data_IF_468401918266
#
_entry.id   IF_468401918266
#
_cell.length_a   1.000
_cell.length_b   1.000
_cell.length_c   1.000
_cell.angle_alpha   90.00
_cell.angle_beta   90.00
_cell.angle_gamma   90.00
#
_symmetry.space_group_name_H-M   'P 1'
#
loop_
_entity.id
_entity.type
_entity.pdbx_description
1 polymer ?
#
# COMPACT_ATOMS: atom_id res chain seq x y z
N UNK A 1 -10.74 2.09 30.06
CA UNK A 1 -11.44 2.56 29.01
C UNK A 1 -10.83 2.07 27.85
N UNK A 2 -11.21 1.10 26.66
CA UNK A 2 -10.54 0.80 25.56
C UNK A 2 -10.66 2.29 24.69
N UNK A 3 -8.84 2.35 24.31
CA UNK A 3 -9.17 3.57 23.38
C UNK A 3 -9.36 3.00 21.67
N UNK A 4 -10.44 3.42 21.59
CA UNK A 4 -11.48 3.07 20.13
C UNK A 4 -10.94 4.38 19.09
N UNK A 5 -9.92 4.10 18.40
CA UNK A 5 -9.79 4.68 17.32
C UNK A 5 -9.88 4.68 15.53
N UNK A 6 -10.03 5.06 15.11
CA UNK A 6 -10.07 4.74 13.39
C UNK A 6 -9.27 5.03 12.76
N UNK A 7 -8.83 3.48 12.18
CA UNK A 7 -7.45 3.40 11.36
C UNK A 7 -7.35 4.61 10.00
N UNK A 8 -6.17 4.67 9.82
CA UNK A 8 -5.76 5.45 8.08
C UNK A 8 -6.63 4.06 7.11
N UNK A 9 -7.10 4.65 6.32
CA UNK A 9 -7.42 3.86 5.26
C UNK A 9 -7.47 4.66 4.05
N UNK A 10 -6.30 3.78 3.14
CA UNK A 10 -5.66 4.16 1.46
C UNK A 10 -6.35 3.30 0.24
N UNK A 11 -6.84 4.07 -0.29
CA UNK A 11 -7.82 3.48 -1.66
C UNK A 11 -7.38 3.96 -2.99
N UNK A 12 -6.86 2.93 -3.93
CA UNK A 12 -7.44 2.52 -5.35
C UNK A 12 -7.89 2.37 -5.84
N UNK A 13 -7.89 2.25 -7.33
CA UNK A 13 -8.96 1.57 -8.14
C UNK A 13 -8.27 0.92 -9.28
N UNK A 14 -9.02 0.30 -10.03
CA UNK A 14 -8.95 -0.14 -11.75
C UNK A 14 -10.74 -0.11 -12.06
N UNK A 15 -10.57 -0.08 -13.49
CA UNK A 15 -12.01 -0.41 -13.61
C UNK A 15 -11.95 -1.20 -15.16
N UNK A 16 -13.12 -1.64 -15.38
CA UNK A 16 -13.06 -2.48 -16.81
C UNK A 16 -14.64 -3.07 -17.16
N UNK A 17 -14.73 -2.70 -18.33
CA UNK A 17 -16.55 -2.96 -18.76
C UNK A 17 -16.28 -4.45 -19.67
N UNK A 18 -15.18 -5.00 -19.22
CA UNK A 18 -14.86 -6.62 -20.50
C UNK A 18 -14.67 -7.41 -18.88
N UNK A 19 -13.83 -7.29 -18.67
CA UNK A 19 -12.88 -8.00 -17.35
C UNK A 19 -12.63 -7.60 -15.92
N UNK A 20 -13.53 -8.69 -15.45
CA UNK A 20 -14.05 -8.41 -13.85
C UNK A 20 -12.86 -8.81 -13.41
N UNK A 21 -11.97 -9.30 -13.86
CA UNK A 21 -10.89 -9.75 -12.96
C UNK A 21 -9.61 -8.16 -12.86
N UNK A 22 -10.16 -6.88 -13.89
CA UNK A 22 -9.28 -5.97 -14.27
C UNK A 22 -10.48 -4.93 -13.59
N UNK A 23 -11.39 -4.99 -12.66
CA UNK A 23 -12.48 -4.08 -11.98
C UNK A 23 -12.37 -4.35 -10.41
N UNK A 24 -12.01 -3.12 -10.00
CA UNK A 24 -11.76 -3.87 -8.40
C UNK A 24 -11.30 -2.54 -7.62
N UNK A 25 -11.28 -2.65 -6.27
CA UNK A 25 -10.78 -1.55 -5.48
C UNK A 25 -9.95 -1.62 -4.60
N UNK A 26 -8.50 -1.49 -4.55
CA UNK A 26 -7.57 -1.91 -3.55
C UNK A 26 -8.28 -1.00 -2.13
N UNK A 27 -8.17 -1.54 -0.67
CA UNK A 27 -8.72 -1.03 0.49
C UNK A 27 -7.44 -1.21 1.21
N UNK A 28 -7.14 -0.45 2.03
CA UNK A 28 -5.40 -0.68 3.21
C UNK A 28 -6.19 -0.27 4.23
N UNK A 29 -6.28 -0.60 5.13
CA UNK A 29 -6.29 -0.77 6.78
C UNK A 29 -5.61 -0.73 7.36
N UNK A 30 -4.41 0.71 7.72
CA UNK A 30 -3.53 0.51 8.61
C UNK A 30 -3.85 0.10 10.23
N UNK A 31 -3.61 -0.93 10.46
CA UNK A 31 -4.15 -2.14 11.88
C UNK A 31 -2.91 -2.72 12.27
N UNK A 32 -1.95 -1.94 12.61
CA UNK A 32 -0.65 -2.89 13.20
C UNK A 32 -0.95 -3.03 14.75
N UNK A 33 -0.31 -4.24 14.32
CA UNK A 33 -0.62 -5.47 15.84
C UNK A 33 -2.31 -5.87 15.87
N UNK A 34 -2.68 -6.18 14.88
CA UNK A 34 -3.90 -6.67 15.06
C UNK A 34 -3.53 -8.38 14.89
N UNK A 35 -4.16 -8.81 15.52
CA UNK A 35 -3.63 -10.69 15.53
C UNK A 35 -5.12 -11.00 14.44
N UNK A 36 -5.15 -12.21 13.96
CA UNK A 36 -6.39 -12.55 13.09
C UNK A 36 -7.53 -12.72 13.74
N UNK A 37 -6.78 -13.65 15.19
CA UNK A 37 -7.96 -13.84 16.10
C UNK A 37 -8.76 -12.78 16.69
N UNK A 38 -8.53 -11.72 17.12
CA UNK A 38 -9.12 -10.44 17.47
C UNK A 38 -9.62 -9.70 16.41
N UNK A 39 -9.32 -9.64 15.32
CA UNK A 39 -9.51 -8.84 13.90
C UNK A 39 -11.23 -9.59 13.39
N UNK A 40 -12.08 -8.63 13.76
CA UNK A 40 -13.21 -9.02 12.82
C UNK A 40 -13.62 -8.23 11.73
N UNK A 41 -13.21 -8.96 10.44
CA UNK A 41 -13.78 -8.17 9.53
C UNK A 41 -15.00 -8.75 8.98
N UNK A 42 -15.95 -7.61 8.34
CA UNK A 42 -17.22 -8.51 7.78
C UNK A 42 -17.51 -7.16 6.35
N UNK A 43 -17.50 -8.16 4.93
CA UNK A 43 -17.52 -7.67 3.43
C UNK A 43 -18.79 -7.91 2.99
N UNK A 44 -19.59 -6.94 2.93
CA UNK A 44 -21.01 -7.05 2.35
C UNK A 44 -21.14 -6.65 0.89
N UNK A 45 -22.24 -6.52 0.20
CA UNK A 45 -22.42 -6.02 -0.89
C UNK A 45 -21.65 -4.50 -1.15
N UNK A 46 -22.42 -3.55 -0.42
CA UNK A 46 -22.50 -2.18 -0.01
C UNK A 46 -21.54 -1.26 1.70
N UNK A 47 -20.85 -2.11 2.30
CA UNK A 47 -20.59 -1.48 3.60
C UNK A 47 -19.39 -3.10 3.76
N UNK A 48 -18.06 -2.18 4.11
CA UNK A 48 -16.99 -2.86 4.61
C UNK A 48 -16.53 -2.69 5.51
N UNK A 49 -16.85 -3.66 7.06
CA UNK A 49 -16.77 -3.07 8.43
C UNK A 49 -15.65 -3.54 9.41
N UNK A 50 -14.70 -3.52 9.90
CA UNK A 50 -13.67 -3.82 10.68
C UNK A 50 -13.52 -3.47 12.06
N UNK A 51 -13.65 -4.44 13.17
CA UNK A 51 -12.57 -4.34 14.63
C UNK A 51 -11.59 -5.19 14.84
N UNK A 52 -11.23 -4.74 15.30
CA UNK A 52 -9.65 -5.62 15.77
C UNK A 52 -9.15 -5.03 16.93
N UNK A 53 -8.57 -5.01 17.93
CA UNK A 53 -8.15 -4.78 19.37
C UNK A 53 -6.21 -5.41 19.14
N UNK A 54 -5.20 -4.46 18.95
CA UNK A 54 -3.82 -4.58 18.72
C UNK A 54 -3.27 -5.17 20.11
N UNK A 55 -2.43 -5.87 20.36
CA UNK A 55 -1.48 -6.33 21.01
C UNK A 55 -1.40 -5.17 22.05
N UNK A 56 -1.28 -3.85 21.99
CA UNK A 56 -1.16 -2.71 22.79
C UNK A 56 -2.45 -2.44 23.39
N UNK A 57 -3.43 -2.85 23.23
CA UNK A 57 -4.65 -2.65 23.73
C UNK A 57 -5.65 -1.37 22.96
N UNK A 58 -4.79 -1.29 21.73
CA UNK A 58 -5.85 -0.10 20.78
C UNK A 58 -6.58 -0.88 20.23
N UNK A 59 -8.21 -0.52 20.32
CA UNK A 59 -9.08 -0.92 19.38
C UNK A 59 -9.37 0.12 17.96
N UNK A 60 -8.93 -0.75 17.13
CA UNK A 60 -9.35 -0.29 15.76
C UNK A 60 -10.92 -0.63 15.11
N UNK A 61 -11.69 0.23 14.81
CA UNK A 61 -12.94 0.42 14.53
C UNK A 61 -13.23 1.31 13.44
N UNK A 62 -13.27 0.82 12.31
CA UNK A 62 -13.98 1.58 10.92
C UNK A 62 -15.20 0.66 10.54
N UNK A 63 -16.21 1.53 9.41
CA UNK A 63 -17.26 1.10 8.79
C UNK A 63 -17.22 2.43 7.42
N UNK A 64 -17.25 1.63 6.32
CA UNK A 64 -17.23 2.08 5.65
C UNK A 64 -18.80 1.74 3.92
N UNK A 65 -19.01 2.68 4.19
CA UNK A 65 -20.35 2.30 3.18
C UNK A 65 -19.63 2.77 1.75
N UNK A 66 -20.02 2.04 1.16
CA UNK A 66 -19.44 2.20 -0.05
C UNK A 66 -20.09 2.70 -1.48
N UNK A 67 -19.80 3.81 -2.29
CA UNK A 67 -20.19 4.54 -3.33
C UNK A 67 -21.32 2.89 -4.18
N UNK A 68 -20.80 2.76 -4.68
CA UNK A 68 -21.63 1.28 -5.40
C UNK A 68 -21.35 0.00 -4.72
N UNK A 69 -22.18 -0.90 -5.37
CA UNK A 69 -21.89 -2.38 -5.29
C UNK A 69 -20.77 -2.81 -5.58
N UNK A 70 -20.47 -4.02 -4.70
CA UNK A 70 -19.17 -4.83 -4.71
C UNK A 70 -19.71 -6.46 -4.36
N UNK A 71 -19.03 -7.32 -5.05
CA UNK A 71 -18.66 -8.62 -5.16
C UNK A 71 -17.76 -8.99 -3.94
N UNK A 72 -18.75 -9.73 -2.69
CA UNK A 72 -17.66 -10.15 -1.68
C UNK A 72 -17.33 -11.41 -1.77
N UNK A 73 -17.79 -12.67 -2.37
CA UNK A 73 -17.44 -13.84 -3.03
C UNK A 73 -16.29 -13.71 -3.23
N UNK A 74 -15.85 -12.98 -4.75
CA UNK A 74 -14.53 -12.66 -4.94
C UNK A 74 -13.77 -12.16 -5.12
N UNK A 75 -14.09 -11.43 -3.78
CA UNK A 75 -12.66 -10.52 -2.62
C UNK A 75 -11.97 -10.72 -2.62
N UNK A 76 -11.05 -10.51 -2.03
CA UNK A 76 -9.92 -11.11 -1.38
C UNK A 76 -9.56 -10.34 -0.62
N UNK A 77 -9.04 -11.31 0.35
CA UNK A 77 -8.36 -10.35 2.12
C UNK A 77 -7.05 -11.15 2.12
N UNK A 78 -6.07 -10.21 2.63
CA UNK A 78 -4.93 -10.28 3.40
C UNK A 78 -4.53 -9.84 4.38
N UNK A 79 -4.27 -10.49 5.24
CA UNK A 79 -4.35 -9.50 6.82
C UNK A 79 -3.10 -10.05 6.84
N UNK A 80 -2.15 -8.60 7.42
CA UNK A 80 -0.64 -8.70 7.86
C UNK A 80 -0.40 -8.28 9.03
N UNK A 81 0.83 -8.57 9.91
CA UNK A 81 0.67 -7.72 11.24
C UNK A 81 0.68 -6.52 11.28
N UNK A 82 0.98 -5.39 10.08
CA UNK A 82 0.69 -3.89 9.99
C UNK A 82 -0.54 -3.42 9.33
N UNK A 83 -1.17 -4.71 8.46
CA UNK A 83 -2.33 -3.97 8.09
C UNK A 83 -3.17 -4.66 7.29
N UNK A 84 -4.78 -4.47 7.12
CA UNK A 84 -5.21 -5.40 6.53
C UNK A 84 -5.63 -4.53 4.48
N UNK A 85 -4.94 -5.85 4.14
CA UNK A 85 -5.60 -5.26 2.48
C UNK A 85 -6.47 -5.89 1.97
N UNK A 86 -7.37 -5.40 1.01
CA UNK A 86 -8.81 -5.52 0.39
C UNK A 86 -8.27 -5.52 -1.00
N UNK A 87 -8.51 -6.11 -1.69
CA UNK A 87 -8.98 -6.33 -3.07
C UNK A 87 -10.93 -6.57 -3.04
N UNK A 88 -11.11 -5.33 -3.24
CA UNK A 88 -12.94 -5.58 -3.71
C UNK A 88 -13.33 -6.01 -5.09
N UNK A 89 -13.97 -6.67 -5.49
CA UNK A 89 -14.03 -6.62 -6.96
C UNK A 89 -15.33 -5.66 -6.89
N UNK A 90 -15.30 -4.68 -8.05
CA UNK A 90 -16.57 -3.69 -8.25
C UNK A 90 -17.90 -4.87 -8.55
N UNK A 91 -19.30 -4.77 -8.50
CA UNK A 91 -19.87 -5.84 -9.43
C UNK A 91 -20.14 -5.09 -10.29
N UNK A 92 -20.35 -4.22 -10.82
CA UNK A 92 -20.83 -3.25 -12.24
C UNK A 92 -19.55 -3.23 -12.53
N UNK A 93 -19.70 -3.80 -14.32
CA UNK A 93 -18.65 -3.82 -15.19
C UNK A 93 -18.72 -2.23 -15.86
N UNK A 94 -17.49 -1.74 -15.25
CA UNK A 94 -17.59 0.25 -16.62
C UNK A 94 -16.41 0.69 -16.41
N UNK A 95 -16.37 1.27 -17.37
CA UNK A 95 -14.15 1.68 -17.59
C UNK A 95 -14.86 2.59 -16.42
N UNK A 96 -15.81 3.89 -16.15
CA UNK A 96 -15.55 4.82 -15.03
C UNK A 96 -14.92 4.47 -13.95
N UNK A 97 -13.91 5.31 -13.46
CA UNK A 97 -14.04 5.23 -11.93
C UNK A 97 -14.55 6.19 -11.04
N UNK A 98 -15.25 5.25 -10.20
CA UNK A 98 -15.53 5.52 -9.12
C UNK A 98 -15.32 6.94 -8.45
N UNK A 99 -15.91 8.32 -8.52
CA UNK A 99 -15.69 9.51 -7.66
C UNK A 99 -15.16 9.32 -6.56
N UNK A 100 -16.16 8.82 -5.75
CA UNK A 100 -15.07 8.38 -4.65
C UNK A 100 -15.63 6.65 -3.99
N UNK A 101 -14.95 7.07 -2.55
CA UNK A 101 -14.70 5.55 -2.36
C UNK A 101 -16.15 5.53 -1.79
N UNK A 102 -16.36 6.65 -0.64
CA UNK A 102 -17.48 6.14 0.03
C UNK A 102 -18.84 6.97 -0.35
N UNK A 103 -19.77 6.52 -0.20
CA UNK A 103 -21.50 6.91 -0.61
C UNK A 103 -21.34 8.42 -0.14
N UNK A 104 -21.00 8.37 1.09
CA UNK A 104 -21.23 9.83 1.11
C UNK A 104 -19.69 10.71 0.84
N UNK A 105 -20.86 12.42 0.52
CA UNK A 105 -19.30 12.99 0.07
C UNK A 105 -19.08 13.60 0.57
N UNK A 106 -18.84 13.75 1.84
CA UNK A 106 -18.34 13.73 3.24
C UNK A 106 -16.93 13.87 3.29
N UNK A 107 -15.91 14.63 3.13
CA UNK A 107 -14.62 14.19 2.93
C UNK A 107 -14.57 13.87 5.08
N UNK A 108 -13.25 12.56 4.88
CA UNK A 108 -13.20 11.89 6.08
C UNK A 108 -11.60 12.34 6.31
N UNK A 109 -10.99 12.30 7.60
CA UNK A 109 -9.82 12.60 7.31
C UNK A 109 -8.76 11.46 7.77
N UNK A 110 -9.65 10.07 8.14
CA UNK A 110 -8.49 8.86 7.74
C UNK A 110 -8.84 8.34 6.44
N UNK A 111 -9.84 8.66 5.05
CA UNK A 111 -9.45 8.38 4.15
C UNK A 111 -8.15 8.88 3.18
N UNK A 112 -7.50 8.09 2.71
CA UNK A 112 -6.77 8.67 1.67
C UNK A 112 -6.33 7.88 0.46
N UNK A 113 -5.73 8.83 -0.65
CA UNK A 113 -5.73 7.40 -1.86
C UNK A 113 -4.73 6.88 -1.77
N UNK A 114 -4.42 6.04 -1.94
CA UNK A 114 -3.17 5.42 -2.25
C UNK A 114 -2.41 5.62 -3.35
N UNK A 115 -1.62 6.62 -3.53
CA UNK A 115 -0.74 6.49 -4.83
C UNK A 115 0.19 5.70 -5.51
N UNK A 116 0.56 4.98 -4.16
CA UNK A 116 1.74 3.74 -4.62
C UNK A 116 1.35 3.00 -5.97
N UNK A 117 -1.07 2.62 -5.41
CA UNK A 117 -0.98 1.85 -6.35
C UNK A 117 -2.50 2.81 -7.62
N UNK A 118 -2.23 4.15 -7.54
CA UNK A 118 -3.32 4.81 -8.13
C UNK A 118 -2.28 4.76 -9.74
N UNK A 119 -3.27 4.88 -10.77
CA UNK A 119 -3.39 4.89 -12.10
C UNK A 119 -4.67 5.72 -12.48
N UNK A 120 -4.13 6.78 -13.42
CA UNK A 120 -5.44 7.85 -13.47
C UNK A 120 -5.95 6.56 -14.68
N UNK A 121 -7.19 6.96 -15.12
CA UNK A 121 -8.83 6.33 -15.74
C UNK A 121 -7.88 6.34 -17.30
N UNK A 122 -7.08 7.03 -17.76
CA UNK A 122 -6.72 7.29 -19.40
C UNK A 122 -5.52 6.12 -19.54
N UNK A 123 -4.73 6.18 -18.01
CA UNK A 123 -3.78 5.25 -18.19
C UNK A 123 -3.54 3.60 -17.58
N UNK A 124 -4.74 3.24 -17.14
CA UNK A 124 -5.05 2.26 -16.76
C UNK A 124 -4.91 0.90 -17.37
N UNK A 125 -4.24 1.42 -18.89
CA UNK A 125 -4.42 0.11 -20.26
C UNK A 125 -3.07 0.05 -20.31
N UNK A 126 -2.28 1.09 -19.80
CA UNK A 126 -0.78 1.19 -20.16
C UNK A 126 -0.02 0.70 -18.75
N UNK A 127 -0.37 0.73 -18.18
CA UNK A 127 -0.06 0.16 -16.82
C UNK A 127 0.19 -1.46 -16.49
N UNK A 128 1.96 -1.99 -16.38
CA UNK A 128 1.72 -3.11 -16.18
C UNK A 128 0.94 -3.80 -15.36
N UNK A 129 0.61 -4.91 -16.33
CA UNK A 129 -0.53 -5.73 -14.84
C UNK A 129 -0.18 -5.86 -13.86
N UNK A 130 -0.97 -5.59 -13.04
CA UNK A 130 -0.55 -5.45 -11.17
C UNK A 130 -0.69 -6.74 -11.12
N UNK A 131 0.60 -7.39 -11.09
CA UNK A 131 0.44 -9.32 -10.50
C UNK A 131 0.24 -9.20 -9.12
N UNK A 132 0.09 -7.80 -8.36
CA UNK A 132 -0.29 -7.71 -6.75
C UNK A 132 -1.80 -8.30 -6.38
N UNK A 133 -2.57 -8.39 -7.71
CA UNK A 133 -4.15 -9.08 -7.72
C UNK A 133 -4.09 -10.56 -7.94
N UNK A 134 -3.05 -10.96 -8.89
CA UNK A 134 -2.69 -12.35 -9.09
C UNK A 134 -2.15 -13.19 -8.03
N UNK A 135 -1.24 -12.22 -7.64
CA UNK A 135 0.04 -13.16 -6.28
C UNK A 135 -0.58 -12.42 -5.28
N UNK A 136 -2.12 -11.92 -4.82
CA UNK A 136 -2.59 -11.36 -3.24
C UNK A 136 -3.06 -13.04 -2.91
N UNK A 137 -2.06 -13.81 -2.35
CA UNK A 137 -2.74 -15.07 -1.40
C UNK A 137 -1.37 -15.41 -1.83
N UNK A 138 -0.43 -15.64 -2.49
CA UNK A 138 0.30 -16.78 -1.71
C UNK A 138 1.51 -16.27 -1.32
N UNK A 139 1.58 -15.65 0.18
CA UNK A 139 2.50 -15.47 0.82
C UNK A 139 1.80 -16.08 2.04
N UNK A 140 0.37 -16.37 2.08
CA UNK A 140 -0.07 -17.11 3.56
C UNK A 140 -0.85 -18.10 3.42
N UNK A 141 -0.29 -19.30 2.59
CA UNK A 141 -0.47 -20.41 2.37
C UNK A 141 0.79 -21.12 3.68
N UNK A 142 0.76 -22.07 3.96
CA UNK A 142 1.63 -22.64 4.89
C UNK A 142 1.49 -24.17 4.09
N UNK A 143 2.37 -23.69 2.76
CA UNK A 143 3.03 -24.69 1.77
C UNK A 143 4.42 -24.16 1.35
N UNK A 144 5.22 -25.11 1.46
CA UNK A 144 6.90 -24.65 1.55
C UNK A 144 7.03 -25.16 0.23
N UNK A 145 6.36 -24.42 -0.89
CA UNK A 145 6.67 -24.82 -2.28
C UNK A 145 6.53 -23.93 -3.25
N UNK A 146 6.82 -22.91 -2.98
CA UNK A 146 7.07 -21.09 -3.39
C UNK A 146 8.51 -21.36 -3.83
N UNK A 147 9.48 -22.01 -3.63
CA UNK A 147 10.73 -21.80 -3.69
C UNK A 147 11.46 -22.95 -4.60
N UNK A 148 10.72 -23.69 -4.84
CA UNK A 148 11.12 -25.35 -5.24
C UNK A 148 11.30 -24.91 -7.18
N UNK A 149 10.57 -23.94 -7.46
CA UNK A 149 10.72 -23.28 -9.10
C UNK A 149 12.28 -22.01 -9.75
N UNK A 150 12.82 -21.88 -8.33
CA UNK A 150 13.97 -21.25 -8.49
C UNK A 150 15.34 -22.38 -8.79
N UNK A 151 15.67 -22.57 -10.47
CA UNK A 151 16.72 -23.58 -10.26
C UNK A 151 18.04 -22.94 -9.54
N UNK A 152 18.41 -22.95 -8.63
CA UNK A 152 19.85 -22.67 -8.35
C UNK A 152 20.80 -22.90 -8.59
N UNK A 153 21.17 -23.84 -9.28
CA UNK A 153 21.86 -24.12 -10.15
C UNK A 153 22.18 -23.74 -11.47
N UNK A 154 21.85 -22.86 -11.76
CA UNK A 154 21.83 -21.67 -13.20
C UNK A 154 23.03 -20.50 -12.41
N UNK A 155 22.70 -20.12 -11.25
CA UNK A 155 23.56 -19.08 -10.29
C UNK A 155 24.69 -19.82 -10.06
N UNK A 156 24.73 -21.00 -9.78
CA UNK A 156 26.44 -21.71 -9.27
C UNK A 156 27.35 -21.71 -10.68
N UNK A 157 26.92 -21.88 -12.04
CA UNK A 157 27.76 -21.86 -13.01
C UNK A 157 28.67 -20.73 -13.95
N UNK A 158 28.50 -19.70 -13.02
CA UNK A 158 29.23 -18.86 -13.40
C UNK A 158 30.51 -18.18 -12.54
N UNK A 159 31.11 -19.40 -11.67
CA UNK A 159 32.20 -19.05 -10.52
C UNK A 159 34.08 -19.84 -11.40
N UNK A 160 34.16 -19.35 -12.68
CA UNK A 160 35.15 -19.74 -13.21
C UNK A 160 35.59 -19.23 -14.05
N UNK A 161 36.95 -18.67 -13.59
CA UNK A 161 38.09 -18.11 -13.72
C UNK A 161 37.92 -16.78 -14.42
N UNK A 162 38.23 -15.92 -13.78
CA UNK A 162 39.22 -14.36 -13.84
C UNK A 162 39.42 -13.44 -12.76
N UNK A 163 41.02 -13.18 -12.25
CA UNK A 163 41.99 -12.94 -11.25
C UNK A 163 40.99 -11.99 -10.92
N UNK A 164 41.19 -11.73 -9.27
CA UNK A 164 41.19 -10.62 -8.30
C UNK A 164 42.12 -9.46 -9.12
N UNK A 165 41.65 -8.26 -9.55
CA UNK A 165 42.90 -7.69 -8.74
C UNK A 165 43.08 -7.11 -7.93
N UNK A 166 44.43 -7.41 -7.17
CA UNK A 166 45.02 -7.09 -5.61
C UNK A 166 44.79 -5.21 -5.39
N UNK A 167 43.87 -4.95 -4.57
CA UNK A 167 44.12 -3.54 -3.78
C UNK A 167 44.90 -3.00 -3.23
N UNK A 168 45.85 -2.87 -3.49
CA UNK A 168 46.68 -2.23 -2.42
C UNK A 168 46.40 -1.23 -1.58
N UNK A 169 46.30 -1.38 -0.70
CA UNK A 169 45.81 -0.11 0.34
C UNK A 169 47.21 0.72 0.64
N UNK A 170 46.88 1.40 -0.11
CA UNK A 170 47.71 2.82 -0.33
C UNK A 170 47.65 4.08 0.50
N UNK A 171 47.70 4.04 1.37
CA UNK A 171 47.63 5.32 2.72
C UNK A 171 48.30 6.22 1.35
N UNK A 172 47.45 7.30 1.38
CA UNK A 172 48.05 8.90 0.78
C UNK A 172 46.84 9.53 1.90
N UNK A 173 47.81 10.38 2.78
CA UNK A 173 47.29 11.70 3.51
C UNK A 173 47.24 12.98 3.09
N UNK A 174 46.18 14.12 2.85
CA UNK A 174 46.20 14.83 2.54
C UNK A 174 45.82 15.43 1.29
N UNK A 175 44.02 16.00 0.98
CA UNK A 175 44.17 17.05 0.71
C UNK A 175 43.06 17.70 1.28
N UNK A 176 42.69 19.06 1.94
CA UNK A 176 41.51 19.91 2.56
C UNK A 176 41.19 20.21 1.34
N UNK A 177 40.29 20.15 1.08
CA UNK A 177 38.70 20.99 0.10
C UNK A 177 37.30 21.23 0.74
N UNK A 178 37.43 22.67 0.30
CA UNK A 178 36.52 23.50 1.04
C UNK A 178 35.46 23.70 0.93
N UNK A 179 35.20 23.85 1.79
CA UNK A 179 33.10 23.94 1.72
C UNK A 179 32.95 24.92 1.90
N UNK A 180 32.00 25.48 0.83
CA UNK A 180 31.27 26.85 0.33
C UNK A 180 30.71 27.39 1.85
N UNK A 181 31.05 28.53 2.79
CA UNK A 181 30.04 28.95 3.21
C UNK A 181 28.91 29.15 3.00
N UNK A 182 27.54 29.03 4.11
CA UNK A 182 26.48 29.33 4.09
C UNK A 182 26.29 30.58 4.24
N UNK A 183 26.05 31.53 3.23
CA UNK A 183 25.23 32.86 3.78
C UNK A 183 24.33 33.24 4.20
N UNK A 184 24.51 33.53 5.92
CA UNK A 184 23.28 33.73 6.61
C UNK A 184 22.41 35.34 6.32
N UNK A 185 21.01 34.94 5.41
CA UNK A 185 20.41 35.97 5.11
C UNK A 185 19.67 36.26 6.43
N UNK A 186 19.98 37.71 6.68
CA UNK A 186 19.16 38.30 7.89
C UNK A 186 17.67 39.17 7.12
N UNK A 187 16.69 38.49 7.26
CA UNK A 187 16.08 39.44 6.77
C UNK A 187 14.61 39.70 7.94
N UNK A 188 14.90 40.52 8.61
CA UNK A 188 14.29 41.34 9.70
C UNK A 188 12.92 41.84 8.59
N UNK A 189 12.00 41.50 8.43
CA UNK A 189 10.31 42.28 8.55
C UNK A 189 10.08 42.29 9.61
N UNK A 190 9.61 43.84 9.13
CA UNK A 190 8.89 44.66 10.36
C UNK A 190 7.55 44.14 10.26
N UNK A 191 6.88 44.17 11.19
CA UNK A 191 5.46 44.31 11.19
C UNK A 191 4.63 45.49 11.43
N UNK A 192 3.99 46.35 10.34
CA UNK A 192 3.08 47.74 11.10
C UNK A 192 1.70 46.98 11.76
N UNK A 193 1.84 47.45 12.41
CA UNK A 193 0.03 47.92 13.19
C UNK A 193 -0.09 48.96 11.99
N UNK A 194 -1.65 48.55 12.15
CA UNK A 194 -2.39 49.48 11.43
C UNK A 194 -3.89 49.73 12.27
N UNK A 195 -3.96 50.65 13.07
CA UNK A 195 -4.94 51.55 13.83
C UNK A 195 -6.80 51.33 12.91
#
# INVERSE_FOLDING_TARGET
>A
MANTIHPEVTWAQRSSDSDPERNYLYVNLKTPDVPRADAKLSITASNVSFTGTSGKGVTYSVSLDLYAEIDPENSKVNHTDREVELVLRKKELKLEYWPRLLKDSKKVHFLKTDFDKWVDEDEQDEAAEDDYANNFGGFGGDDAGGLSNIDFSKLGGMGGAGGMPDLECGTNVGQQDDLPELEEADGKSKIQEVS
#
